data_IF_730243609289
#
_entry.id   IF_730243609289
#
_cell.length_a   1.000
_cell.length_b   1.000
_cell.length_c   1.000
_cell.angle_alpha   90.00
_cell.angle_beta   90.00
_cell.angle_gamma   90.00
#
_symmetry.space_group_name_H-M   'P 1'
#
loop_
_entity.id
_entity.type
_entity.pdbx_description
1 polymer ?
#
# COMPACT_ATOMS: atom_id res chain seq x y z
N UNK A 1 29.69 10.24 -4.70
CA UNK A 1 28.49 10.72 -4.68
C UNK A 1 28.71 9.30 -3.62
N UNK A 2 27.81 9.32 -2.57
CA UNK A 2 27.33 8.48 -1.82
C UNK A 2 26.08 7.45 -2.46
N UNK A 3 26.36 6.16 -2.77
CA UNK A 3 25.69 5.49 -3.74
C UNK A 3 23.82 5.76 -3.74
N UNK A 4 23.45 6.15 -2.60
CA UNK A 4 21.92 5.77 -2.18
C UNK A 4 21.28 7.74 -2.57
N UNK A 5 22.69 8.66 -2.10
CA UNK A 5 22.06 9.47 -2.84
C UNK A 5 22.10 9.96 -4.26
N UNK A 6 23.26 9.30 -5.08
CA UNK A 6 23.29 9.15 -6.31
C UNK A 6 21.76 8.70 -7.16
N UNK A 7 21.23 7.11 -6.30
CA UNK A 7 20.54 6.71 -7.08
C UNK A 7 19.18 8.02 -6.86
N UNK A 8 18.83 8.40 -5.16
CA UNK A 8 17.70 9.63 -5.35
C UNK A 8 17.81 10.65 -6.17
N UNK A 9 19.56 11.01 -6.76
CA UNK A 9 19.52 12.29 -7.72
C UNK A 9 18.55 11.53 -9.23
N UNK A 10 19.09 10.18 -9.56
CA UNK A 10 19.08 9.71 -10.72
C UNK A 10 17.27 9.63 -10.83
N UNK A 11 16.57 8.97 -10.14
CA UNK A 11 15.09 8.63 -9.73
C UNK A 11 14.48 9.90 -10.31
N UNK A 12 14.65 10.78 -9.18
CA UNK A 12 14.12 12.15 -9.06
C UNK A 12 14.42 12.74 -10.63
N UNK A 13 15.53 12.83 -11.07
CA UNK A 13 15.63 13.47 -12.68
C UNK A 13 15.39 12.72 -13.35
N UNK A 14 14.75 11.15 -13.37
CA UNK A 14 14.05 10.42 -14.26
C UNK A 14 12.57 10.67 -14.35
N UNK A 15 12.19 10.90 -13.22
CA UNK A 15 10.52 11.24 -13.05
C UNK A 15 10.23 12.50 -13.49
N UNK A 16 10.98 13.43 -13.44
CA UNK A 16 10.97 14.77 -13.61
C UNK A 16 10.91 14.94 -15.61
N UNK A 17 11.80 14.19 -15.77
CA UNK A 17 12.04 13.94 -17.29
C UNK A 17 11.14 13.24 -17.85
N UNK A 18 10.49 12.33 -17.14
CA UNK A 18 9.60 11.29 -17.74
C UNK A 18 8.05 12.30 -17.47
N UNK A 19 7.44 13.14 -16.68
CA UNK A 19 6.95 14.22 -16.73
C UNK A 19 6.50 14.86 -17.55
N UNK A 20 7.76 15.45 -17.92
CA UNK A 20 8.03 16.72 -19.49
C UNK A 20 7.88 16.01 -20.06
N UNK A 21 8.78 15.31 -20.81
CA UNK A 21 8.34 14.33 -22.00
C UNK A 21 6.90 13.66 -22.47
N UNK A 22 6.38 13.23 -21.34
CA UNK A 22 4.73 13.01 -21.30
C UNK A 22 3.66 14.17 -21.17
N UNK A 23 4.06 15.50 -21.29
CA UNK A 23 3.66 16.09 -21.48
C UNK A 23 3.77 17.34 -22.72
N UNK A 24 5.53 17.02 -23.44
CA UNK A 24 5.51 17.55 -24.80
C UNK A 24 5.09 16.57 -25.98
N UNK A 25 4.99 15.41 -25.63
CA UNK A 25 4.87 13.97 -26.42
C UNK A 25 3.44 14.26 -26.38
N UNK A 26 2.56 14.33 -25.24
CA UNK A 26 1.07 14.03 -25.46
C UNK A 26 0.30 15.12 -26.52
N UNK A 27 0.29 14.67 -27.32
CA UNK A 27 -1.04 15.09 -28.71
C UNK A 27 -1.88 15.66 -27.57
N UNK A 28 -2.08 17.08 -27.22
CA UNK A 28 -3.75 17.53 -26.83
C UNK A 28 -4.73 17.38 -27.97
N UNK A 29 -5.24 16.39 -27.84
CA UNK A 29 -6.93 16.69 -28.28
C UNK A 29 -7.74 17.68 -27.39
N UNK A 30 -8.56 18.56 -28.01
CA UNK A 30 -9.58 19.19 -27.87
C UNK A 30 -10.23 18.53 -26.74
N UNK A 31 -11.00 19.60 -25.52
CA UNK A 31 -11.35 19.01 -24.64
C UNK A 31 -12.69 18.76 -25.13
N UNK A 32 -13.36 17.26 -25.02
CA UNK A 32 -14.32 17.62 -25.39
C UNK A 32 -15.35 17.60 -24.19
N UNK A 33 -16.61 17.87 -24.28
CA UNK A 33 -17.48 18.00 -23.20
C UNK A 33 -17.75 16.37 -22.29
N UNK A 34 -17.60 15.12 -22.79
CA UNK A 34 -17.45 14.05 -22.83
C UNK A 34 -16.18 13.64 -21.85
N UNK A 35 -14.49 14.49 -21.74
CA UNK A 35 -14.09 13.61 -21.56
C UNK A 35 -13.51 13.49 -20.01
N UNK A 36 -14.01 14.14 -19.10
CA UNK A 36 -13.53 14.29 -18.09
C UNK A 36 -15.25 13.47 -17.33
N UNK A 37 -16.13 13.17 -17.97
CA UNK A 37 -17.26 12.63 -17.29
C UNK A 37 -17.08 11.16 -16.92
N UNK A 38 -17.34 10.18 -16.27
CA UNK A 38 -17.35 9.11 -15.57
C UNK A 38 -17.63 8.08 -16.46
N UNK A 39 -17.46 6.82 -16.92
CA UNK A 39 -17.90 6.03 -17.70
C UNK A 39 -19.40 5.33 -17.06
N UNK A 40 -20.37 6.17 -17.48
CA UNK A 40 -21.46 5.56 -17.35
C UNK A 40 -22.85 5.18 -18.84
N UNK A 41 -22.28 5.03 -19.73
CA UNK A 41 -22.71 5.11 -21.25
C UNK A 41 -23.52 6.41 -21.17
N UNK A 42 -22.98 7.09 -21.10
CA UNK A 42 -23.12 8.38 -21.83
C UNK A 42 -24.48 9.21 -20.81
N UNK A 43 -24.92 8.22 -19.61
CA UNK A 43 -26.08 8.47 -18.62
C UNK A 43 -25.67 9.78 -17.91
N UNK A 44 -26.46 10.35 -16.84
CA UNK A 44 -25.97 11.11 -15.72
C UNK A 44 -26.42 10.04 -14.88
N UNK A 45 -25.72 9.27 -14.68
CA UNK A 45 -25.43 8.42 -13.23
C UNK A 45 -25.20 8.67 -12.15
N UNK A 46 -26.58 9.51 -10.85
CA UNK A 46 -25.91 9.71 -9.76
C UNK A 46 -24.89 8.61 -9.05
N UNK A 47 -24.14 9.43 -8.89
CA UNK A 47 -22.97 8.17 -8.24
C UNK A 47 -24.00 8.39 -6.83
N UNK A 48 -24.05 7.35 -6.27
CA UNK A 48 -24.79 6.92 -5.32
C UNK A 48 -23.08 6.14 -4.38
N UNK A 49 -22.95 7.26 -3.18
CA UNK A 49 -21.41 6.67 -2.24
C UNK A 49 -22.20 5.19 -1.84
N UNK A 50 -22.49 4.81 -2.68
CA UNK A 50 -22.53 2.95 -1.86
C UNK A 50 -21.52 2.83 -1.56
N UNK A 51 -21.41 3.26 -0.01
CA UNK A 51 -20.43 2.78 0.80
C UNK A 51 -19.93 0.41 0.45
N UNK A 52 -18.66 0.53 -0.35
CA UNK A 52 -18.54 -0.66 -1.02
C UNK A 52 -18.23 -1.73 0.60
N UNK A 53 -18.87 -2.65 0.65
CA UNK A 53 -18.80 -3.48 1.42
C UNK A 53 -17.02 -4.04 1.66
N UNK A 54 -16.65 -3.40 2.61
CA UNK A 54 -15.29 -3.56 3.40
C UNK A 54 -14.82 -4.41 4.09
N UNK A 55 -15.82 -5.71 4.64
CA UNK A 55 -16.07 -6.68 5.57
C UNK A 55 -14.65 -7.38 5.72
N UNK A 56 -14.66 -7.97 4.12
CA UNK A 56 -13.79 -8.56 3.96
C UNK A 56 -12.57 -7.64 3.04
N UNK A 57 -12.47 -7.20 2.44
CA UNK A 57 -11.07 -6.48 2.51
C UNK A 57 -10.00 -5.85 3.92
N UNK A 58 -11.11 -5.49 4.74
CA UNK A 58 -10.47 -4.72 6.33
C UNK A 58 -9.56 -6.08 7.30
N UNK A 59 -10.16 -6.96 6.88
CA UNK A 59 -9.31 -8.14 7.46
C UNK A 59 -8.05 -8.36 6.43
N UNK A 60 -8.34 -8.78 5.22
CA UNK A 60 -6.61 -8.24 4.85
C UNK A 60 -5.81 -7.57 4.99
N UNK A 61 -6.52 -6.27 5.13
CA UNK A 61 -5.72 -4.84 5.79
C UNK A 61 -4.85 -5.44 6.97
N UNK A 62 -4.71 -5.78 7.82
CA UNK A 62 -5.04 -5.85 9.46
C UNK A 62 -4.10 -7.13 9.07
N UNK A 63 -4.83 -8.67 8.73
CA UNK A 63 -3.81 -9.56 8.35
C UNK A 63 -2.22 -8.95 7.85
N UNK A 64 -2.25 -8.10 6.59
CA UNK A 64 -1.26 -7.80 6.33
C UNK A 64 -0.63 -6.98 7.16
N UNK A 65 -0.85 -6.14 7.75
CA UNK A 65 -0.03 -4.94 8.65
C UNK A 65 0.43 -5.93 10.06
N UNK A 66 -0.13 -7.00 10.25
CA UNK A 66 0.33 -7.77 11.83
C UNK A 66 1.58 -8.48 11.10
N UNK A 67 1.29 -9.45 9.91
CA UNK A 67 2.51 -9.90 9.51
C UNK A 67 3.50 -9.08 8.63
N UNK A 68 3.32 -7.91 8.59
CA UNK A 68 4.15 -7.28 8.32
C UNK A 68 5.18 -6.59 9.51
N UNK A 69 4.65 -5.97 10.47
CA UNK A 69 5.36 -6.02 11.38
C UNK A 69 5.99 -6.99 12.53
N UNK A 70 5.05 -8.47 12.45
CA UNK A 70 6.10 -9.90 12.90
C UNK A 70 7.56 -9.98 11.98
N UNK A 71 7.55 -10.00 10.58
CA UNK A 71 8.90 -9.34 10.16
C UNK A 71 9.70 -8.80 10.02
N UNK A 72 9.60 -7.56 10.45
CA UNK A 72 10.41 -6.42 10.54
C UNK A 72 10.45 -6.86 12.24
N UNK A 73 9.75 -7.10 13.38
CA UNK A 73 10.78 -7.59 14.87
C UNK A 73 11.81 -8.75 14.24
N UNK A 74 11.31 -9.87 13.27
CA UNK A 74 12.00 -11.20 13.20
C UNK A 74 13.61 -10.90 12.58
N UNK A 75 13.20 -9.30 11.67
CA UNK A 75 14.60 -8.82 11.07
C UNK A 75 15.42 -8.10 11.33
N UNK A 76 14.67 -7.18 12.99
CA UNK A 76 15.62 -6.34 13.32
C UNK A 76 16.12 -6.75 14.31
N UNK A 77 15.82 -8.35 15.26
CA UNK A 77 16.16 -8.41 16.78
C UNK A 77 17.77 -8.99 16.20
N UNK A 78 18.49 -9.07 16.97
CA UNK A 78 19.77 -8.89 16.84
C UNK A 78 20.02 -10.60 17.60
N UNK A 79 20.81 -11.40 16.59
CA UNK A 79 20.95 -13.23 17.01
C UNK A 79 21.30 -13.50 18.41
N UNK A 80 22.74 -12.58 18.97
CA UNK A 80 23.64 -13.01 20.26
C UNK A 80 23.08 -13.35 21.53
N UNK A 81 21.52 -13.20 21.51
CA UNK A 81 21.37 -13.09 23.17
C UNK A 81 20.17 -13.93 23.30
N UNK A 82 19.99 -15.51 24.57
CA UNK A 82 19.21 -15.74 24.50
C UNK A 82 17.77 -14.79 25.12
N UNK A 83 17.53 -13.76 25.86
CA UNK A 83 16.91 -12.45 26.13
C UNK A 83 16.07 -11.46 24.54
N UNK A 84 16.69 -11.74 23.37
CA UNK A 84 16.37 -11.35 22.16
C UNK A 84 15.51 -12.27 21.34
N UNK A 85 15.84 -13.38 21.79
CA UNK A 85 14.73 -14.96 21.18
C UNK A 85 13.37 -14.52 22.04
N UNK A 86 13.87 -14.39 23.45
CA UNK A 86 12.40 -13.94 24.08
C UNK A 86 11.79 -12.48 23.87
N UNK A 87 11.50 -11.36 23.23
CA UNK A 87 11.39 -10.88 22.95
C UNK A 87 10.73 -11.16 21.38
N UNK A 88 11.20 -11.95 20.32
CA UNK A 88 10.59 -11.79 19.30
C UNK A 88 9.27 -13.42 19.56
N UNK A 89 9.62 -14.03 20.28
CA UNK A 89 8.75 -15.16 20.40
C UNK A 89 7.18 -14.39 21.27
N UNK A 90 7.82 -13.59 22.16
CA UNK A 90 6.91 -13.13 22.86
C UNK A 90 5.99 -12.22 21.65
N UNK A 91 6.52 -11.42 20.82
CA UNK A 91 5.74 -10.74 19.69
C UNK A 91 5.18 -11.74 18.61
N UNK A 92 5.64 -13.06 18.40
CA UNK A 92 4.87 -14.40 17.56
C UNK A 92 3.69 -14.72 18.02
N UNK A 93 3.74 -14.84 19.58
CA UNK A 93 2.40 -14.99 20.23
C UNK A 93 1.26 -13.70 20.02
N UNK A 94 1.87 -12.43 20.36
CA UNK A 94 0.97 -11.50 20.12
C UNK A 94 0.31 -11.81 18.95
N UNK A 95 1.09 -11.93 17.76
CA UNK A 95 0.73 -11.68 16.54
C UNK A 95 -0.90 -12.62 16.22
N UNK A 96 0.06 -14.36 16.61
CA UNK A 96 -1.07 -15.13 16.71
C UNK A 96 -2.24 -14.70 17.24
N UNK A 97 -2.34 -14.27 18.59
CA UNK A 97 -3.42 -13.78 19.45
C UNK A 97 -4.31 -12.73 18.43
N UNK A 98 -3.20 -11.93 17.64
CA UNK A 98 -4.42 -11.20 17.11
C UNK A 98 -5.09 -11.19 15.69
N UNK A 99 -4.20 -12.21 15.09
CA UNK A 99 -4.86 -13.07 13.98
C UNK A 99 -6.11 -14.02 14.01
N UNK A 100 -6.01 -14.66 15.18
CA UNK A 100 -6.80 -15.77 16.02
C UNK A 100 -8.19 -14.74 16.70
N UNK A 101 -8.27 -13.68 16.52
CA UNK A 101 -9.38 -12.75 17.23
C UNK A 101 -10.03 -11.82 15.95
N UNK A 102 -8.50 -11.92 14.74
CA UNK A 102 -9.27 -10.85 13.87
C UNK A 102 -9.92 -11.97 12.77
N UNK A 103 -9.60 -13.28 12.63
CA UNK A 103 -10.31 -14.66 11.99
C UNK A 103 -11.51 -14.94 12.78
N UNK A 104 -11.88 -14.96 13.90
CA UNK A 104 -12.88 -15.37 14.73
C UNK A 104 -14.26 -14.76 14.47
N UNK A 105 -14.26 -13.51 14.46
CA UNK A 105 -14.86 -12.53 14.17
C UNK A 105 -16.17 -12.48 13.26
N UNK A 106 -15.66 -13.75 11.78
CA UNK A 106 -16.44 -13.76 10.52
C UNK A 106 -17.07 -15.33 10.82
N UNK A 107 -17.48 -16.01 12.25
CA UNK A 107 -18.37 -16.96 12.43
C UNK A 107 -19.25 -16.64 13.28
#
# INVERSE_FOLDING_TARGET
LFPPIAFIILLAASFILAIFLSKLLSSRHADSIGKGKPYACGEDVPVPMVQPDYSQFFQFALFFTIMHVVALILTTVPKESLKSLGIAVTYLLGAVIGLLILFRRDS
#
